data_IF_036906869387
#
_entry.id   IF_036906869387
#
_cell.length_a   1.000
_cell.length_b   1.000
_cell.length_c   1.000
_cell.angle_alpha   90.00
_cell.angle_beta   90.00
_cell.angle_gamma   90.00
#
_symmetry.space_group_name_H-M   'P 1'
#
loop_
_entity.id
_entity.type
_entity.pdbx_description
1 polymer ?
#
# COMPACT_ATOMS: atom_id res chain seq x y z
N UNK A 1 -1.42 -10.41 -20.45
CA UNK A 1 -1.32 -11.54 -19.79
C UNK A 1 -2.28 -11.35 -18.56
N UNK A 2 -3.13 -12.22 -18.25
CA UNK A 2 -3.95 -11.50 -17.68
C UNK A 2 -3.55 -13.28 -16.83
N UNK A 3 -3.52 -12.47 -15.45
CA UNK A 3 -2.74 -13.53 -14.44
C UNK A 3 -4.21 -13.89 -14.00
N UNK A 4 -4.24 -15.21 -14.62
CA UNK A 4 -5.35 -16.27 -13.74
C UNK A 4 -5.02 -15.67 -12.31
N UNK A 5 -5.96 -15.55 -11.35
CA UNK A 5 -6.02 -15.87 -10.44
C UNK A 5 -6.74 -17.31 -10.32
N UNK A 6 -5.51 -18.06 -10.40
CA UNK A 6 -5.62 -19.31 -9.81
C UNK A 6 -5.68 -18.96 -8.45
N UNK A 7 -7.20 -19.74 -8.04
CA UNK A 7 -7.62 -20.33 -6.39
C UNK A 7 -6.65 -21.09 -6.14
N UNK A 8 -5.71 -20.18 -5.68
CA UNK A 8 -4.46 -20.61 -4.68
C UNK A 8 -5.07 -21.03 -3.34
N UNK A 9 -5.30 -22.18 -3.07
CA UNK A 9 -6.24 -22.44 -2.49
C UNK A 9 -5.21 -22.48 -1.11
N UNK A 10 -5.43 -21.44 -0.41
CA UNK A 10 -4.57 -21.12 0.70
C UNK A 10 -4.80 -19.36 0.66
N UNK A 11 -5.16 -18.68 0.07
CA UNK A 11 -4.79 -17.29 -0.10
C UNK A 11 -6.30 -16.73 0.65
N UNK A 12 -6.06 -16.86 1.75
CA UNK A 12 -6.97 -16.40 3.12
C UNK A 12 -7.38 -14.54 2.80
N UNK A 13 -6.49 -13.62 2.37
CA UNK A 13 -7.05 -12.28 2.49
C UNK A 13 -8.35 -12.19 1.43
N UNK A 14 -8.22 -12.55 0.33
CA UNK A 14 -9.90 -12.15 -0.14
C UNK A 14 -9.27 -10.95 -0.82
N UNK A 15 -8.60 -10.55 -1.00
CA UNK A 15 -8.05 -8.86 -1.63
C UNK A 15 -8.35 -9.07 -3.13
N UNK A 16 -9.03 -8.08 -3.36
CA UNK A 16 -9.07 -7.26 -4.87
C UNK A 16 -7.99 -6.75 -5.69
N UNK A 17 -8.32 -6.53 -6.98
CA UNK A 17 -7.29 -5.11 -7.30
C UNK A 17 -7.38 -4.25 -7.24
N UNK A 18 -8.66 -3.29 -6.07
CA UNK A 18 -8.63 -2.45 -5.75
C UNK A 18 -7.26 -2.23 -4.07
N UNK A 19 -7.23 -3.25 -3.79
CA UNK A 19 -6.69 -3.08 -2.47
C UNK A 19 -5.72 -4.30 -2.06
N UNK A 20 -5.23 -4.99 -3.14
CA UNK A 20 -4.17 -5.60 -3.21
C UNK A 20 -2.87 -4.58 -2.87
N UNK A 21 -1.76 -5.38 -2.02
CA UNK A 21 -0.49 -4.47 -1.46
C UNK A 21 0.52 -5.92 -1.05
N UNK A 22 2.02 -5.56 -1.25
CA UNK A 22 2.92 -6.33 -0.45
C UNK A 22 3.80 -5.10 0.55
N UNK A 23 4.90 -5.81 0.82
CA UNK A 23 5.72 -5.19 2.02
C UNK A 23 4.98 -3.85 2.20
N UNK A 24 4.10 -3.73 3.41
CA UNK A 24 3.40 -3.05 4.46
C UNK A 24 4.81 -2.36 5.31
N UNK A 25 5.38 -1.28 5.43
CA UNK A 25 6.17 -0.59 6.04
C UNK A 25 5.45 0.19 7.26
N UNK A 26 5.30 1.28 6.77
CA UNK A 26 5.14 2.52 7.70
C UNK A 26 2.97 2.41 8.22
N UNK A 27 3.01 2.86 9.36
CA UNK A 27 1.46 2.63 9.98
C UNK A 27 1.23 3.88 10.72
N UNK A 28 0.06 4.22 10.73
CA UNK A 28 -0.63 5.95 11.31
C UNK A 28 -1.77 5.16 11.56
N UNK A 29 -2.15 5.64 12.83
CA UNK A 29 -3.29 5.30 13.48
C UNK A 29 -4.15 7.16 13.70
N UNK A 30 -4.97 6.92 12.75
CA UNK A 30 -5.88 8.11 13.03
C UNK A 30 -6.05 8.99 14.07
N UNK A 31 -5.51 10.58 14.19
CA UNK A 31 -6.13 11.02 15.21
C UNK A 31 -7.28 11.86 15.15
N UNK A 32 -7.39 11.84 13.79
CA UNK A 32 -9.06 12.80 12.94
C UNK A 32 -9.70 12.31 12.75
N UNK A 33 -9.67 10.46 12.20
CA UNK A 33 -10.57 9.40 12.18
C UNK A 33 -10.44 8.46 13.17
N UNK A 34 -11.01 8.54 14.67
CA UNK A 34 -10.81 7.78 15.43
C UNK A 34 -11.54 6.14 14.56
N UNK A 35 -10.24 5.27 14.93
CA UNK A 35 -10.99 4.24 14.31
C UNK A 35 -10.32 3.37 12.73
N UNK A 36 -9.95 4.27 12.10
CA UNK A 36 -8.75 4.09 10.83
C UNK A 36 -7.48 4.15 11.10
N UNK A 37 -6.86 3.63 10.08
CA UNK A 37 -5.62 3.40 9.85
C UNK A 37 -4.93 3.84 8.80
N UNK A 38 -3.92 3.84 8.59
CA UNK A 38 -3.09 4.28 7.07
C UNK A 38 -2.00 3.18 7.17
N UNK A 39 -2.17 2.85 5.83
CA UNK A 39 -0.86 1.26 5.60
C UNK A 39 0.38 1.94 4.73
N UNK A 40 1.36 2.02 4.80
CA UNK A 40 2.34 2.62 3.78
C UNK A 40 3.16 1.68 3.08
N UNK A 41 3.24 1.38 1.85
CA UNK A 41 4.10 0.30 1.45
C UNK A 41 5.54 0.78 0.98
N UNK A 42 7.09 -0.18 1.41
CA UNK A 42 8.10 -0.32 0.76
C UNK A 42 8.39 -1.54 0.09
N UNK A 43 8.44 -1.62 -1.08
CA UNK A 43 7.88 -2.52 -2.21
C UNK A 43 9.12 -2.82 -3.44
N UNK A 44 9.80 -4.17 -3.35
CA UNK A 44 10.44 -4.83 -4.64
C UNK A 44 9.76 -6.02 -5.27
N UNK A 45 8.47 -6.22 -4.39
CA UNK A 45 7.86 -7.46 -5.10
C UNK A 45 6.59 -7.78 -6.24
N UNK A 46 6.43 -6.51 -6.22
CA UNK A 46 4.76 -6.05 -6.75
C UNK A 46 5.13 -5.01 -7.87
N UNK A 47 6.06 -4.81 -8.28
CA UNK A 47 6.65 -3.85 -9.05
C UNK A 47 6.21 -4.00 -10.32
N UNK A 48 5.63 -4.86 -11.15
CA UNK A 48 5.19 -5.53 -12.36
C UNK A 48 3.51 -5.33 -12.28
N UNK A 49 3.15 -5.23 -11.22
CA UNK A 49 1.63 -4.76 -10.49
C UNK A 49 1.10 -2.86 -10.66
N UNK A 50 1.94 -2.14 -9.66
CA UNK A 50 1.86 -0.69 -9.29
C UNK A 50 2.97 -0.71 -8.77
N UNK A 51 3.10 0.65 -8.54
CA UNK A 51 4.44 1.61 -7.35
C UNK A 51 3.81 1.03 -5.74
N UNK A 52 4.55 1.30 -4.77
CA UNK A 52 4.11 1.62 -3.32
C UNK A 52 2.94 2.52 -3.36
N UNK A 53 2.43 2.59 -2.60
CA UNK A 53 1.03 3.25 -1.96
C UNK A 53 0.32 3.68 -0.66
N UNK A 54 -0.22 4.25 -0.17
CA UNK A 54 -1.17 4.09 0.69
C UNK A 54 -2.36 3.52 0.67
N UNK A 55 -2.58 2.99 1.84
CA UNK A 55 -3.83 2.12 1.86
C UNK A 55 -4.77 3.29 3.22
N UNK A 56 -5.72 3.12 2.93
CA UNK A 56 -6.63 3.30 4.17
C UNK A 56 -7.22 1.88 4.70
N UNK A 57 -7.27 1.97 6.51
CA UNK A 57 -7.90 0.61 7.03
C UNK A 57 -8.99 1.03 7.45
N UNK A 58 -9.98 0.13 8.10
CA UNK A 58 -10.77 0.36 9.08
C UNK A 58 -10.60 -1.39 9.82
N UNK A 59 -9.65 -1.63 10.72
CA UNK A 59 -9.73 -2.82 11.49
C UNK A 59 -10.69 -3.45 11.63
N UNK A 60 -10.44 -4.32 11.95
CA UNK A 60 -11.37 -5.64 12.64
C UNK A 60 -11.30 -5.10 14.15
N UNK A 61 -11.47 -6.23 15.04
CA UNK A 61 -11.85 -6.67 16.66
C UNK A 61 -10.96 -8.15 16.05
N UNK A 62 -10.41 -8.17 17.40
CA UNK A 62 -9.62 -9.64 17.84
C UNK A 62 -11.14 -10.47 18.06
N UNK A 63 -11.47 -11.36 17.39
CA UNK A 63 -11.93 -12.44 17.39
C UNK A 63 -13.19 -12.19 16.84
N UNK A 64 -13.17 -11.14 15.80
CA UNK A 64 -14.32 -11.04 15.07
C UNK A 64 -14.74 -11.79 13.63
N UNK A 65 -13.32 -12.79 13.39
CA UNK A 65 -13.95 -13.92 12.78
C UNK A 65 -13.53 -15.53 13.59
N UNK A 66 -13.41 -15.98 12.19
CA UNK A 66 -13.34 -17.83 13.13
C UNK A 66 -12.03 -18.64 12.72
N UNK A 67 -12.20 -19.86 13.32
CA UNK A 67 -11.46 -20.89 12.80
C UNK A 67 -11.53 -21.14 11.36
N UNK A 68 -11.02 -21.28 10.47
CA UNK A 68 -10.04 -21.77 9.21
C UNK A 68 -9.63 -22.73 9.03
N UNK A 69 -9.52 -23.78 8.09
CA UNK A 69 -8.92 -24.95 7.58
C UNK A 69 -8.79 -24.38 6.33
N UNK A 70 -6.99 -24.45 6.38
CA UNK A 70 -6.32 -24.49 4.88
C UNK A 70 -5.49 -25.59 4.97
N UNK A 71 -5.91 -26.11 3.70
CA UNK A 71 -5.07 -27.11 2.77
C UNK A 71 -4.03 -26.34 1.74
N UNK A 72 -2.81 -26.43 2.59
CA UNK A 72 -1.55 -25.61 1.89
C UNK A 72 -0.62 -26.94 0.94
N UNK A 73 -0.71 -27.27 -0.16
CA UNK A 73 -0.13 -27.57 -1.47
C UNK A 73 1.15 -26.62 -1.87
N UNK A 74 2.29 -27.65 -2.00
CA UNK A 74 3.44 -27.06 -2.36
C UNK A 74 3.96 -28.06 -3.35
N UNK A 75 4.12 -28.23 -4.61
CA UNK A 75 4.02 -29.63 -5.47
C UNK A 75 2.89 -30.28 -5.30
N UNK A 76 4.06 -31.78 -4.72
CA UNK A 76 3.21 -32.70 -4.16
C UNK A 76 3.20 -33.32 -2.86
N UNK A 77 3.42 -32.18 -2.13
CA UNK A 77 3.38 -31.89 -0.57
C UNK A 77 2.27 -31.49 -0.03
N UNK A 78 1.22 -32.35 0.97
CA UNK A 78 0.15 -31.30 1.19
C UNK A 78 -0.12 -31.06 2.90
N UNK A 79 -0.09 -30.23 3.28
CA UNK A 79 -0.66 -30.18 4.90
C UNK A 79 -1.97 -29.16 4.90
N UNK A 80 -2.60 -29.79 5.79
CA UNK A 80 -4.27 -29.18 6.33
C UNK A 80 -3.33 -28.74 7.60
N UNK A 81 -4.24 -27.51 7.98
CA UNK A 81 -3.66 -26.80 9.38
C UNK A 81 -5.28 -25.85 9.47
N UNK A 82 -5.44 -25.76 10.76
CA UNK A 82 -6.17 -25.13 10.73
C UNK A 82 -5.86 -23.87 11.57
N UNK A 83 -6.16 -22.35 11.19
CA UNK A 83 -5.65 -21.13 11.81
C UNK A 83 -7.02 -20.03 12.22
N UNK A 84 -6.76 -19.06 12.51
CA UNK A 84 -7.65 -18.12 13.03
C UNK A 84 -7.43 -17.03 11.45
N UNK A 85 -8.30 -16.56 11.38
CA UNK A 85 -8.84 -15.31 10.37
C UNK A 85 -8.94 -14.54 11.22
N UNK A 86 -8.72 -12.32 10.68
CA UNK A 86 -9.67 -11.81 11.14
C UNK A 86 -10.76 -11.23 10.67
N UNK A 87 -11.53 -10.33 10.52
CA UNK A 87 -12.79 -10.19 9.71
C UNK A 87 -12.30 -9.99 8.39
N UNK A 88 -12.91 -10.52 7.38
CA UNK A 88 -13.01 -10.64 5.68
C UNK A 88 -12.65 -9.12 5.49
N UNK A 89 -11.47 -8.85 4.62
CA UNK A 89 -11.66 -7.42 4.22
C UNK A 89 -12.55 -7.10 2.73
N UNK A 90 -13.20 -6.12 2.66
CA UNK A 90 -13.77 -5.76 1.12
C UNK A 90 -12.99 -4.88 0.95
N UNK A 91 -13.72 -4.20 -0.15
CA UNK A 91 -13.28 -2.51 -0.58
C UNK A 91 -14.07 -1.33 0.47
N UNK A 92 -14.84 -2.17 1.44
CA UNK A 92 -14.87 -0.73 2.31
C UNK A 92 -14.69 -0.64 3.12
N UNK A 93 -13.70 -1.99 3.90
CA UNK A 93 -12.56 -1.64 5.08
C UNK A 93 -11.29 -1.63 4.67
N UNK A 94 -10.66 -1.96 3.39
CA UNK A 94 -9.61 -1.52 2.70
C UNK A 94 -9.24 -0.79 1.41
N UNK A 95 -8.59 0.40 1.41
CA UNK A 95 -8.66 0.97 -0.07
C UNK A 95 -7.34 1.62 0.01
N UNK A 96 -7.03 1.21 -1.40
CA UNK A 96 -6.01 2.18 -1.90
C UNK A 96 -6.38 3.81 -1.93
N UNK A 97 -5.61 4.56 -1.38
CA UNK A 97 -5.73 5.98 -1.32
C UNK A 97 -5.16 7.13 -1.97
N UNK A 98 -3.52 6.67 -2.34
CA UNK A 98 -2.24 7.40 -3.64
C UNK A 98 -1.58 6.02 -3.88
N UNK A 99 -1.16 6.40 -4.57
CA UNK A 99 0.03 5.55 -5.50
C UNK A 99 0.91 6.44 -5.45
N UNK A 100 2.56 6.00 -5.14
CA UNK A 100 3.48 6.86 -5.80
C UNK A 100 4.52 6.78 -6.94
N UNK A 101 4.90 7.53 -7.25
CA UNK A 101 5.86 7.59 -8.38
C UNK A 101 6.83 6.37 -8.49
N UNK A 102 7.46 5.86 -9.56
CA UNK A 102 7.91 4.96 -10.08
C UNK A 102 9.53 4.88 -8.60
N UNK A 103 9.62 3.60 -8.63
CA UNK A 103 10.65 3.40 -7.87
C UNK A 103 10.99 4.33 -6.65
N UNK A 104 9.64 4.34 -5.76
CA UNK A 104 9.77 5.10 -4.79
C UNK A 104 9.02 4.30 -3.60
N UNK A 105 9.11 4.31 -2.07
CA UNK A 105 8.41 4.01 -0.95
C UNK A 105 6.98 5.28 -0.80
N UNK A 106 6.49 4.82 -0.07
CA UNK A 106 5.46 5.82 0.72
C UNK A 106 5.48 5.50 2.07
N UNK A 107 6.38 6.55 3.24
CA UNK A 107 6.97 6.89 4.24
C UNK A 107 6.01 8.02 4.84
N UNK A 108 6.78 7.69 6.53
CA UNK A 108 6.05 8.45 7.69
C UNK A 108 5.15 10.00 7.21
N UNK A 109 4.23 9.37 7.33
CA UNK A 109 2.46 9.92 7.33
C UNK A 109 2.43 11.08 8.44
N UNK A 110 1.84 12.30 8.54
CA UNK A 110 1.15 13.10 10.09
C UNK A 110 0.06 13.33 9.22
N UNK A 111 -0.82 13.56 9.69
CA UNK A 111 -2.30 14.45 10.12
C UNK A 111 -2.29 15.41 10.60
N UNK A 112 -3.05 16.34 10.18
CA UNK A 112 -3.47 17.61 10.67
C UNK A 112 -4.38 17.52 12.05
N UNK A 113 -4.13 18.20 13.36
CA UNK A 113 -5.50 17.56 14.13
C UNK A 113 -6.96 18.07 13.82
N UNK A 114 -7.07 18.78 12.83
CA UNK A 114 -8.46 19.09 12.31
C UNK A 114 -8.69 17.90 10.62
N UNK A 115 -8.18 16.90 10.76
CA UNK A 115 -8.13 15.96 9.66
C UNK A 115 -8.16 16.16 8.47
N UNK A 116 -7.80 17.67 8.22
CA UNK A 116 -8.13 18.22 6.62
C UNK A 116 -6.73 17.70 5.61
N UNK A 117 -5.46 17.90 6.46
CA UNK A 117 -4.62 17.21 5.85
C UNK A 117 -3.86 16.88 5.92
N UNK A 118 -3.38 15.73 5.50
CA UNK A 118 -2.10 14.32 5.79
C UNK A 118 -0.99 14.45 4.48
N UNK A 119 0.29 14.75 5.07
CA UNK A 119 1.89 15.25 4.83
C UNK A 119 1.70 13.41 4.56
N UNK A 120 2.18 13.25 3.21
CA UNK A 120 2.89 11.73 2.70
C UNK A 120 4.39 12.08 2.19
N UNK A 121 5.31 11.75 2.56
CA UNK A 121 6.74 11.85 2.27
C UNK A 121 6.40 10.68 1.58
N UNK A 122 7.40 10.68 -0.26
CA UNK A 122 7.70 9.95 -0.54
C UNK A 122 9.37 9.58 -0.66
N UNK A 123 9.85 8.39 -0.18
CA UNK A 123 11.12 8.41 -0.49
C UNK A 123 11.88 8.00 -2.16
N UNK A 124 13.03 8.68 -2.01
CA UNK A 124 13.82 7.84 -2.96
C UNK A 124 13.28 7.86 -4.45
N UNK A 125 12.54 8.76 -5.16
CA UNK A 125 11.94 8.49 -6.37
C UNK A 125 12.88 8.62 -7.53
N UNK A 126 13.09 7.36 -7.85
CA UNK A 126 13.82 6.74 -9.16
C UNK A 126 15.11 5.82 -8.68
N UNK A 127 15.20 4.82 -7.21
CA UNK A 127 16.43 4.57 -6.85
C UNK A 127 16.73 3.78 -7.54
N UNK A 128 16.10 2.83 -8.16
CA UNK A 128 16.97 1.33 -9.11
C UNK A 128 17.58 1.75 -10.37
N UNK A 129 17.38 2.83 -11.15
CA UNK A 129 17.79 3.56 -12.01
C UNK A 129 19.50 4.61 -11.61
N UNK A 130 20.75 3.61 -12.31
CA UNK A 130 21.83 4.77 -11.97
C UNK A 130 21.56 6.20 -12.52
N UNK A 131 21.74 7.03 -11.89
CA UNK A 131 21.85 8.28 -12.45
C UNK A 131 23.04 8.89 -13.55
N UNK A 132 22.46 9.50 -14.69
CA UNK A 132 23.32 10.49 -15.03
C UNK A 132 22.96 11.46 -15.15
N UNK A 133 23.64 12.27 -14.85
CA UNK A 133 23.77 14.30 -14.19
C UNK A 133 24.29 14.62 -15.32
N UNK A 134 24.89 14.41 -16.67
CA UNK A 134 25.46 14.84 -17.45
C UNK A 134 24.16 15.01 -19.02
N UNK A 135 23.79 13.65 -18.99
CA UNK A 135 22.28 13.56 -20.06
C UNK A 135 21.28 13.46 -19.08
N UNK A 136 21.19 13.97 -17.90
CA UNK A 136 19.98 14.29 -17.33
C UNK A 136 18.97 12.95 -17.22
N UNK A 137 19.05 12.02 -17.42
CA UNK A 137 18.63 10.79 -17.09
C UNK A 137 18.72 10.45 -15.64
N UNK A 138 17.30 10.16 -15.23
CA UNK A 138 17.11 9.37 -13.69
C UNK A 138 15.75 8.73 -14.05
N UNK A 139 15.75 8.00 -12.94
CA UNK A 139 14.57 6.94 -12.66
C UNK A 139 12.99 7.22 -12.82
N UNK A 140 13.22 8.38 -12.22
CA UNK A 140 11.67 9.03 -11.57
C UNK A 140 12.13 10.66 -11.91
N UNK A 141 11.23 11.55 -12.47
CA UNK A 141 11.53 12.73 -12.57
C UNK A 141 10.69 13.79 -11.37
N UNK A 142 9.66 12.96 -10.79
CA UNK A 142 8.96 13.45 -9.77
C UNK A 142 9.94 14.65 -9.03
N UNK A 143 9.04 15.67 -8.11
CA UNK A 143 7.72 15.86 -8.46
C UNK A 143 7.61 17.03 -10.03
N UNK A 144 8.70 17.48 -10.17
CA UNK A 144 8.95 18.69 -11.49
C UNK A 144 8.34 18.06 -12.75
N UNK A 145 8.70 16.88 -13.18
CA UNK A 145 8.68 16.03 -14.16
C UNK A 145 9.89 16.71 -15.01
N UNK A 146 9.65 16.46 -15.96
CA UNK A 146 10.78 16.57 -17.48
C UNK A 146 12.16 16.12 -17.29
N UNK A 147 13.06 16.89 -16.87
CA UNK A 147 14.44 16.47 -16.60
C UNK A 147 15.17 16.56 -15.58
N UNK A 148 13.91 17.06 -14.65
CA UNK A 148 14.52 17.80 -13.19
C UNK A 148 15.00 16.07 -12.49
N UNK A 149 15.99 16.32 -11.64
CA UNK A 149 16.76 15.50 -10.72
C UNK A 149 14.98 15.23 -9.71
N UNK A 150 14.90 14.21 -9.19
CA UNK A 150 14.01 13.93 -8.58
C UNK A 150 14.21 14.07 -7.19
N UNK A 151 13.00 14.23 -6.03
CA UNK A 151 13.14 14.87 -4.80
C UNK A 151 12.04 14.34 -4.14
N UNK A 152 12.18 13.96 -2.67
CA UNK A 152 10.75 14.01 -2.07
C UNK A 152 10.06 14.99 -2.20
N UNK A 153 8.95 14.81 -1.26
CA UNK A 153 7.99 15.94 -1.13
C UNK A 153 6.55 15.35 -0.42
N UNK A 154 5.99 16.29 0.01
CA UNK A 154 4.90 16.09 0.66
C UNK A 154 3.48 16.40 -0.03
N UNK A 155 2.23 15.75 -0.12
CA UNK A 155 1.31 15.91 -0.24
C UNK A 155 -0.02 16.63 0.23
N UNK A 156 -0.45 17.43 -0.14
CA UNK A 156 -2.16 18.02 0.83
C UNK A 156 -3.49 17.95 -0.80
N UNK A 157 -4.50 17.89 0.02
CA UNK A 157 -5.76 17.61 -0.32
C UNK A 157 -6.46 19.03 -0.55
N UNK A 158 -6.41 19.59 -1.79
CA UNK A 158 -6.87 20.69 -2.24
C UNK A 158 -8.40 21.42 -2.43
N UNK A 159 -8.87 20.57 -1.67
CA UNK A 159 -10.96 20.82 -1.35
C UNK A 159 -11.10 21.21 -0.15
N UNK A 160 -9.96 21.14 0.70
CA UNK A 160 -10.35 21.49 2.32
C UNK A 160 -11.30 20.51 2.79
N UNK A 161 -11.80 19.40 2.58
CA UNK A 161 -12.35 18.46 2.96
C UNK A 161 -11.23 17.43 4.29
N UNK A 162 -12.16 16.67 5.14
CA UNK A 162 -11.34 15.43 5.68
C UNK A 162 -10.90 14.49 4.21
N UNK A 163 -9.92 14.21 5.40
CA UNK A 163 -8.92 12.93 4.67
C UNK A 163 -9.59 11.55 5.14
N UNK A 164 -9.75 10.82 4.08
CA UNK A 164 -9.88 9.34 4.17
C UNK A 164 -11.14 8.36 5.14
N UNK A 165 -12.37 9.64 4.27
CA UNK A 165 -13.77 9.36 4.34
C UNK A 165 -14.08 8.76 2.93
#
# INVERSE_FOLDING_TARGET
MTRQLQELDGILSGLSANNDFSSPDGLWFSLANPGSIWIETDDGAYTDVTNCMLLAAVPGAVGDAGRVTVNNIDGSASKTIDTFVGKALDDANLRRFLVGPKESEITSIVETPDGKTLFVNIQHPGEETVPNFTTQTYGSNWPDGGTARPRSAAITRNDGGLIGL
#
